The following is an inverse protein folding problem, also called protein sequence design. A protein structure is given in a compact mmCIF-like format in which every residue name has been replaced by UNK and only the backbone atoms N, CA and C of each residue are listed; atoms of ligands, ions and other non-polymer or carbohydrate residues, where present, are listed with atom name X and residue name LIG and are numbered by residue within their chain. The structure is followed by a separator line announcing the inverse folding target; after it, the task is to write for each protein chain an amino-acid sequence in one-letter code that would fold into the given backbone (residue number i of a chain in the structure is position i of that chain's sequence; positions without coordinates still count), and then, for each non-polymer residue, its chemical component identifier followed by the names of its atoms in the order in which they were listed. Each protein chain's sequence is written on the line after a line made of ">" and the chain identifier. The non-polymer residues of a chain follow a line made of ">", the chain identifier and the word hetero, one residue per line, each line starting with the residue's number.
data_IF_514046728313
#
_entry.id   IF_514046728313
#
_cell.length_a   1.000
_cell.length_b   1.000
_cell.length_c   1.000
_cell.angle_alpha   90.00
_cell.angle_beta   90.00
_cell.angle_gamma   90.00
#
_symmetry.space_group_name_H-M   'P 1'
#
loop_
_entity.id
_entity.type
_entity.pdbx_description
1 polymer ?
#
# COMPACT_ATOMS: atom_id res chain seq x y z
N UNK A 1 15.91 -19.89 -4.35
CA UNK A 1 14.81 -19.36 -4.72
C UNK A 1 15.17 -18.24 -5.91
N UNK A 2 14.49 -18.69 -7.27
CA UNK A 2 15.19 -17.74 -7.74
C UNK A 2 14.59 -16.30 -7.97
N UNK A 3 15.18 -15.22 -7.77
CA UNK A 3 14.42 -14.01 -7.97
C UNK A 3 14.88 -12.85 -9.03
N UNK A 4 13.47 -12.02 -9.58
CA UNK A 4 14.03 -11.45 -11.00
C UNK A 4 13.15 -10.27 -10.54
N UNK A 5 13.92 -8.87 -10.22
CA UNK A 5 13.09 -8.00 -10.02
C UNK A 5 13.24 -7.29 -11.59
N UNK A 6 11.87 -7.06 -11.85
CA UNK A 6 11.67 -6.40 -12.92
C UNK A 6 11.43 -4.79 -13.15
N UNK A 7 12.64 -4.31 -12.73
CA UNK A 7 12.00 -2.80 -12.86
C UNK A 7 11.77 -2.04 -14.25
N UNK A 8 9.96 -2.17 -14.19
CA UNK A 8 9.08 -1.07 -15.16
C UNK A 8 9.14 -0.18 -13.50
N UNK A 9 9.35 0.72 -13.86
CA UNK A 9 9.24 1.90 -13.13
C UNK A 9 7.92 2.79 -13.91
N UNK A 10 6.64 2.39 -12.79
CA UNK A 10 5.38 3.02 -12.86
C UNK A 10 4.81 3.95 -11.99
N UNK A 11 4.04 5.15 -12.56
CA UNK A 11 3.39 6.60 -11.93
C UNK A 11 2.09 5.97 -11.65
N UNK A 12 2.08 6.15 -10.49
CA UNK A 12 0.75 6.72 -10.53
C UNK A 12 0.11 8.22 -9.58
N UNK A 13 -0.21 9.10 -10.32
CA UNK A 13 -0.55 10.42 -9.86
C UNK A 13 -1.74 10.67 -8.95
N UNK A 14 -2.22 11.48 -7.92
CA UNK A 14 -2.95 11.26 -7.46
C UNK A 14 -3.89 10.73 -6.64
N UNK A 15 -3.74 9.35 -6.13
CA UNK A 15 -4.35 8.01 -6.02
C UNK A 15 -4.61 8.86 -4.47
N UNK A 16 -5.64 8.26 -3.87
CA UNK A 16 -6.66 8.09 -2.66
C UNK A 16 -5.97 6.96 -1.88
N UNK A 17 -5.52 7.10 -0.63
CA UNK A 17 -5.21 5.88 -0.17
C UNK A 17 -6.65 4.70 0.80
N UNK A 18 -6.92 3.65 0.77
CA UNK A 18 -8.00 3.13 1.08
C UNK A 18 -7.42 1.82 2.58
N UNK A 19 -8.26 1.97 3.14
CA UNK A 19 -8.16 0.75 4.42
C UNK A 19 -6.84 1.24 5.07
N UNK A 20 -5.83 0.35 5.83
CA UNK A 20 -5.05 0.47 6.72
C UNK A 20 -3.68 1.07 5.96
N UNK A 21 -3.17 1.90 6.59
CA UNK A 21 -2.20 2.65 5.64
C UNK A 21 -0.50 2.64 6.49
N UNK A 22 0.11 1.47 6.21
CA UNK A 22 1.80 1.33 6.96
C UNK A 22 2.54 1.78 5.54
N UNK A 23 2.65 3.28 5.71
CA UNK A 23 3.49 4.16 5.01
C UNK A 23 4.64 4.63 6.39
N UNK A 24 4.50 5.33 7.30
CA UNK A 24 5.10 5.41 8.29
C UNK A 24 6.18 4.50 9.31
N UNK A 25 5.38 3.19 9.56
CA UNK A 25 5.47 2.38 10.30
C UNK A 25 5.33 1.14 9.51
N UNK A 26 5.92 0.23 9.10
CA UNK A 26 5.62 -1.59 8.58
C UNK A 26 4.34 -1.89 10.06
N UNK A 27 3.56 -3.06 9.36
CA UNK A 27 3.01 -3.93 9.65
C UNK A 27 3.70 -4.86 10.35
N UNK A 28 3.89 -5.54 12.11
CA UNK A 28 4.86 -6.00 12.87
C UNK A 28 4.03 -7.67 13.28
N UNK A 29 2.57 -7.62 12.66
CA UNK A 29 1.40 -9.06 12.25
C UNK A 29 2.69 -10.43 12.39
N UNK A 30 3.22 -10.23 11.42
CA UNK A 30 4.87 -11.45 11.60
C UNK A 30 5.73 -10.50 11.99
N UNK A 31 6.37 -10.95 12.99
CA UNK A 31 7.19 -9.90 13.57
C UNK A 31 8.85 -10.03 12.66
N UNK A 32 9.11 -11.39 12.10
CA UNK A 32 10.12 -11.78 11.50
C UNK A 32 10.15 -11.11 9.93
N UNK A 33 8.77 -10.49 9.56
CA UNK A 33 8.65 -9.73 8.13
C UNK A 33 8.02 -8.76 8.41
N UNK A 34 8.53 -7.58 8.96
CA UNK A 34 7.58 -6.03 8.94
C UNK A 34 8.00 -5.96 7.74
N UNK A 35 6.64 -5.23 7.15
CA UNK A 35 6.25 -5.06 6.55
C UNK A 35 5.22 -3.94 6.09
N UNK A 36 5.55 -3.03 5.39
CA UNK A 36 4.95 -1.78 4.92
C UNK A 36 4.13 -2.43 3.69
N UNK A 37 2.82 -1.69 3.68
CA UNK A 37 1.30 -2.17 3.37
C UNK A 37 0.89 -0.89 3.13
N UNK A 38 -0.23 -0.56 2.19
CA UNK A 38 -0.96 0.14 1.91
C UNK A 38 -2.10 0.01 0.39
N UNK A 39 -3.45 0.30 0.22
CA UNK A 39 -3.98 -0.10 -0.97
C UNK A 39 -4.71 1.23 -1.56
N UNK A 40 -4.84 1.10 -2.70
CA UNK A 40 -5.88 2.09 -3.25
C UNK A 40 -7.00 1.61 -4.13
N UNK A 41 -8.05 2.56 -4.52
CA UNK A 41 -8.78 1.76 -5.27
C UNK A 41 -8.62 2.57 -6.49
N UNK A 42 -8.49 2.15 -7.69
CA UNK A 42 -8.61 2.81 -8.88
C UNK A 42 -10.28 2.76 -9.96
N UNK A 43 -10.33 3.18 -10.48
CA UNK A 43 -11.41 2.86 -11.53
C UNK A 43 -11.07 2.88 -13.50
N UNK A 44 -11.53 2.09 -13.89
CA UNK A 44 -11.95 2.80 -15.65
C UNK A 44 -10.69 2.25 -16.34
N UNK A 45 -10.24 2.85 -16.89
CA UNK A 45 -9.03 2.83 -18.26
C UNK A 45 -8.05 3.14 -17.14
N UNK A 46 -7.59 3.24 -16.21
CA UNK A 46 -6.53 3.41 -15.77
C UNK A 46 -6.07 1.82 -14.69
N UNK A 47 -7.27 1.97 -14.36
CA UNK A 47 -6.97 0.25 -13.63
C UNK A 47 -7.14 -0.99 -14.31
N UNK A 48 -8.02 -0.78 -15.40
CA UNK A 48 -7.34 -2.03 -16.09
C UNK A 48 -6.16 -1.85 -17.13
N UNK A 49 -5.87 -0.45 -17.61
CA UNK A 49 -4.42 -0.59 -17.73
C UNK A 49 -3.19 -1.34 -16.87
N UNK A 50 -3.46 -0.99 -15.49
CA UNK A 50 -2.87 -1.58 -15.10
C UNK A 50 -2.88 -3.76 -14.28
N UNK A 51 -4.10 -3.72 -14.36
CA UNK A 51 -4.54 -5.57 -14.35
C UNK A 51 -3.53 -5.64 -15.47
N UNK A 52 -3.94 -4.74 -16.91
CA UNK A 52 -3.28 -5.49 -17.95
C UNK A 52 -1.65 -5.91 -17.82
N UNK A 53 -1.21 -5.01 -17.32
CA UNK A 53 0.23 -5.08 -17.01
C UNK A 53 1.12 -6.30 -16.12
N UNK A 54 0.31 -5.77 -14.79
CA UNK A 54 0.34 -6.87 -13.90
C UNK A 54 0.38 -8.53 -14.71
N UNK A 55 -1.07 -8.65 -15.72
CA UNK A 55 -0.80 -10.02 -15.81
C UNK A 55 -0.36 -10.39 -16.89
N UNK A 56 0.22 -9.45 -17.94
CA UNK A 56 1.01 -9.94 -18.78
C UNK A 56 2.46 -9.74 -18.34
N UNK A 57 3.23 -8.92 -16.91
CA UNK A 57 4.32 -9.22 -16.59
C UNK A 57 4.31 -10.60 -15.86
N UNK A 58 3.30 -10.59 -15.02
CA UNK A 58 3.40 -12.24 -14.35
C UNK A 58 3.82 -13.53 -15.95
N UNK A 59 2.74 -12.88 -16.27
CA UNK A 59 2.49 -14.67 -17.49
C UNK A 59 4.34 -13.94 -18.21
N UNK A 60 4.62 -13.27 -18.44
CA UNK A 60 6.24 -13.30 -19.29
C UNK A 60 7.08 -13.99 -18.31
N UNK A 61 7.01 -13.05 -17.25
CA UNK A 61 8.10 -13.75 -16.18
C UNK A 61 7.85 -15.04 -15.44
N UNK A 62 6.64 -15.52 -15.36
CA UNK A 62 6.88 -16.99 -15.14
C UNK A 62 7.29 -17.68 -16.26
N UNK A 63 6.88 -17.45 -17.68
CA UNK A 63 7.52 -18.43 -18.45
C UNK A 63 8.96 -18.31 -18.63
N UNK A 64 9.76 -16.94 -18.42
CA UNK A 64 11.04 -17.08 -18.24
C UNK A 64 11.81 -17.55 -17.63
N UNK A 65 11.09 -17.74 -16.46
CA UNK A 65 11.65 -18.59 -15.18
C UNK A 65 11.01 -20.08 -15.14
N UNK A 66 10.55 -20.47 -16.15
CA UNK A 66 10.03 -21.99 -16.33
C UNK A 66 9.03 -22.35 -15.20
N UNK A 67 8.31 -21.43 -14.65
CA UNK A 67 7.18 -21.47 -13.44
C UNK A 67 6.09 -21.55 -14.32
N UNK A 68 4.64 -21.66 -13.12
CA UNK A 68 3.35 -21.14 -14.01
C UNK A 68 2.85 -19.54 -13.05
N UNK A 69 2.60 -18.81 -13.52
CA UNK A 69 1.49 -17.88 -12.99
C UNK A 69 0.91 -18.39 -11.30
N UNK A 70 1.25 -17.51 -11.04
CA UNK A 70 0.13 -17.68 -9.50
C UNK A 70 -1.03 -17.59 -9.48
N UNK A 71 -1.95 -17.86 -9.16
CA UNK A 71 -3.57 -17.25 -8.86
C UNK A 71 -3.26 -15.92 -7.71
N UNK A 72 -2.75 -15.95 -6.85
CA UNK A 72 -2.80 -14.61 -6.13
C UNK A 72 -2.42 -13.67 -6.98
N UNK A 73 -2.98 -12.17 -6.94
CA UNK A 73 -3.02 -10.98 -7.60
C UNK A 73 -2.82 -9.99 -6.70
N UNK A 74 -1.54 -9.13 -6.71
CA UNK A 74 -1.77 -7.66 -6.14
C UNK A 74 -3.06 -6.85 -6.28
N UNK A 75 -4.44 -7.31 -6.41
CA UNK A 75 -5.15 -6.65 -7.14
C UNK A 75 -6.90 -7.46 -6.76
N UNK A 76 -7.55 -6.41 -6.56
CA UNK A 76 -9.32 -7.39 -6.48
C UNK A 76 -10.02 -6.41 -6.77
N UNK A 77 -11.21 -7.02 -7.73
CA UNK A 77 -12.01 -6.56 -8.04
C UNK A 77 -13.14 -6.12 -7.12
N UNK A 78 -13.63 -4.88 -7.04
CA UNK A 78 -14.72 -4.73 -5.99
C UNK A 78 -16.26 -4.99 -6.51
N UNK A 79 -16.99 -5.00 -5.70
CA UNK A 79 -18.16 -5.38 -6.38
C UNK A 79 -19.27 -3.80 -7.00
N UNK A 80 -18.84 -2.79 -6.47
CA UNK A 80 -18.89 -1.36 -7.36
C UNK A 80 -18.36 -0.72 -8.66
N UNK A 81 -17.58 -2.27 -8.96
CA UNK A 81 -16.85 -1.77 -10.11
C UNK A 81 -15.41 -1.48 -10.21
N UNK A 82 -15.25 -0.64 -9.38
CA UNK A 82 -13.20 -0.49 -8.93
C UNK A 82 -12.71 -1.35 -8.36
N UNK A 83 -11.12 -1.42 -8.77
CA UNK A 83 -10.19 -1.99 -8.31
C UNK A 83 -9.49 -1.78 -7.25
N UNK A 84 -9.45 -2.81 -6.31
CA UNK A 84 -8.63 -2.40 -4.90
C UNK A 84 -6.69 -3.13 -5.60
N UNK A 85 -5.79 -1.81 -5.47
CA UNK A 85 -4.38 -2.71 -5.90
C UNK A 85 -3.66 -2.20 -4.14
N UNK A 86 -2.79 -3.41 -4.13
CA UNK A 86 -2.04 -3.77 -2.59
C UNK A 86 -0.17 -3.40 -2.98
N UNK A 87 -0.07 -2.15 -2.65
CA UNK A 87 1.33 -1.91 -2.16
C UNK A 87 2.44 -2.43 -1.49
N UNK A 88 2.91 -3.56 -1.06
CA UNK A 88 3.86 -4.02 -0.41
C UNK A 88 4.98 -4.04 -0.35
N UNK A 89 6.09 -3.63 0.40
CA UNK A 89 7.39 -4.20 0.50
C UNK A 89 7.99 -4.84 2.11
N UNK A 90 8.58 -5.44 1.93
CA UNK A 90 9.43 -5.68 3.41
C UNK A 90 10.53 -4.84 4.28
N UNK A 91 10.43 -4.34 5.19
CA UNK A 91 11.41 -3.99 6.03
C UNK A 91 12.64 -5.02 5.98
N UNK A 92 13.84 -4.96 5.58
CA UNK A 92 14.82 -5.56 5.21
C UNK A 92 15.80 -5.09 6.72
N UNK A 93 16.44 -3.65 6.85
CA UNK A 93 17.08 -3.13 8.00
C UNK A 93 15.87 -2.09 9.34
N UNK A 94 15.80 -2.77 10.15
CA UNK A 94 14.89 -2.25 11.49
C UNK A 94 15.69 -0.61 11.43
N UNK A 95 13.94 0.12 11.83
CA UNK A 95 14.14 1.31 11.51
C UNK A 95 14.23 1.91 9.84
N UNK A 96 14.55 0.97 9.13
CA UNK A 96 15.22 1.71 7.64
C UNK A 96 13.16 1.45 7.08
N UNK A 97 13.12 2.07 5.78
CA UNK A 97 12.09 2.52 4.92
C UNK A 97 12.83 2.19 3.54
N UNK A 98 12.64 0.73 3.18
CA UNK A 98 12.88 0.38 1.57
C UNK A 98 12.46 1.52 0.41
N UNK A 99 11.65 2.09 0.80
CA UNK A 99 11.31 3.45 -0.64
C UNK A 99 11.63 5.13 0.60
N UNK A 100 11.38 5.80 -0.18
CA UNK A 100 11.61 7.18 -0.40
C UNK A 100 10.59 7.62 0.01
N UNK A 101 9.88 8.68 0.78
CA UNK A 101 9.04 9.64 0.72
C UNK A 101 9.48 11.50 1.09
N UNK A 102 8.60 11.99 -0.30
CA UNK A 102 8.86 12.96 -0.28
C UNK A 102 7.50 14.36 0.29
N UNK A 103 7.91 15.33 0.58
CA UNK A 103 6.57 16.35 0.77
C UNK A 103 6.04 16.54 -0.46
N UNK A 104 4.90 17.61 -0.73
CA UNK A 104 4.71 18.37 -2.19
C UNK A 104 6.05 19.56 -2.64
N UNK A 105 6.76 20.17 -1.22
CA UNK A 105 7.40 21.09 -1.76
C UNK A 105 8.82 20.08 -2.54
N UNK A 106 8.67 18.78 -2.42
CA UNK A 106 9.96 17.87 -2.91
C UNK A 106 11.16 17.72 -1.72
N UNK A 107 10.62 18.05 -0.44
CA UNK A 107 11.79 17.75 0.79
C UNK A 107 11.70 16.26 1.30
N UNK A 108 12.77 15.69 1.60
CA UNK A 108 12.26 14.30 2.20
C UNK A 108 11.91 14.51 3.47
N UNK A 109 11.19 13.17 3.31
CA UNK A 109 10.25 13.15 4.84
C UNK A 109 11.01 11.81 5.44
N UNK A 110 11.53 12.57 6.96
CA UNK A 110 12.16 11.46 8.01
C UNK A 110 11.09 10.61 8.42
N UNK A 111 10.44 11.27 9.32
CA UNK A 111 9.33 11.10 10.06
C UNK A 111 7.67 11.19 9.28
N UNK A 112 7.66 10.08 8.71
CA UNK A 112 6.03 10.15 8.03
C UNK A 112 4.99 9.83 9.19
N UNK A 113 4.13 11.07 9.50
CA UNK A 113 3.01 10.88 10.31
C UNK A 113 1.93 9.52 10.34
N UNK A 114 1.47 9.35 11.23
CA UNK A 114 0.36 8.08 11.04
C UNK A 114 -0.82 8.50 10.46
N UNK A 115 -0.27 8.51 8.92
CA UNK A 115 -1.20 8.59 7.30
C UNK A 115 -2.36 7.56 7.62
N UNK A 116 -3.21 7.94 7.00
CA UNK A 116 -4.86 7.26 6.97
C UNK A 116 -5.75 6.98 5.63
N UNK A 117 -6.68 6.07 5.79
CA UNK A 117 -7.66 6.32 4.48
C UNK A 117 -8.04 7.63 4.53
N UNK A 118 -7.84 7.95 2.77
CA UNK A 118 -8.16 9.65 2.37
C UNK A 118 -7.06 10.17 1.83
N UNK A 119 -5.80 9.17 2.54
CA UNK A 119 -4.82 10.49 1.94
C UNK A 119 -4.03 10.48 0.52
N UNK A 120 -4.43 11.55 -0.34
CA UNK A 120 -3.83 11.58 -1.32
C UNK A 120 -2.40 11.50 -1.56
N UNK A 121 -1.71 11.23 -2.36
CA UNK A 121 -0.61 11.02 -2.90
C UNK A 121 -0.18 10.44 -4.55
N UNK A 122 0.60 11.07 -4.87
CA UNK A 122 2.11 10.34 -5.91
C UNK A 122 2.73 9.12 -5.46
N UNK A 123 2.71 7.78 -6.36
CA UNK A 123 3.42 6.45 -6.18
C UNK A 123 3.96 6.33 -7.70
N UNK A 124 5.59 6.16 -7.32
CA UNK A 124 6.33 5.13 -8.23
C UNK A 124 6.42 4.10 -7.27
N UNK A 125 6.23 3.14 -8.60
CA UNK A 125 6.92 1.22 -7.93
C UNK A 125 6.67 0.62 -8.75
N UNK A 126 7.48 -0.33 -8.24
CA UNK A 126 7.85 -1.73 -9.08
C UNK A 126 6.88 -2.88 -9.51
N UNK A 127 7.49 -3.47 -10.34
CA UNK A 127 6.77 -5.00 -10.24
C UNK A 127 7.73 -5.66 -9.68
N UNK A 128 7.44 -6.63 -8.83
CA UNK A 128 8.13 -7.45 -8.07
C UNK A 128 7.95 -8.88 -8.39
N UNK A 129 8.59 -9.70 -8.78
CA UNK A 129 8.35 -11.11 -9.51
C UNK A 129 9.47 -11.92 -8.64
N UNK A 130 8.59 -13.20 -7.79
CA UNK A 130 9.33 -13.97 -7.36
C UNK A 130 8.97 -15.36 -7.77
N UNK A 131 10.01 -16.31 -7.62
CA UNK A 131 9.36 -17.70 -7.86
C UNK A 131 9.68 -18.70 -6.79
N UNK A 132 8.79 -19.29 -6.38
CA UNK A 132 8.84 -20.76 -4.95
C UNK A 132 7.75 -21.63 -5.42
N UNK A 133 8.23 -22.41 -5.33
CA UNK A 133 7.70 -24.10 -5.72
C UNK A 133 7.12 -24.52 -7.32
N UNK A 134 7.53 -23.44 -8.12
CA UNK A 134 7.09 -23.58 -9.10
C UNK A 134 6.13 -22.82 -9.66
N UNK A 135 5.95 -21.88 -9.12
CA UNK A 135 4.73 -20.69 -9.18
C UNK A 135 5.43 -19.63 -9.16
N UNK A 136 5.36 -18.59 -9.90
CA UNK A 136 5.61 -17.12 -10.04
C UNK A 136 4.75 -16.29 -9.35
N UNK A 137 5.12 -15.53 -8.62
CA UNK A 137 4.26 -14.23 -7.82
C UNK A 137 4.86 -13.44 -7.95
N UNK A 138 3.67 -11.88 -8.28
CA UNK A 138 3.65 -10.72 -8.47
C UNK A 138 3.10 -9.65 -7.38
N UNK A 139 4.02 -8.55 -7.35
CA UNK A 139 4.11 -7.51 -5.92
C UNK A 139 4.42 -6.43 -6.65
N UNK A 140 3.15 -5.21 -5.98
CA UNK A 140 3.78 -3.67 -6.22
C UNK A 140 4.43 -3.60 -5.07
N UNK A 141 5.98 -3.44 -5.27
CA UNK A 141 6.72 -2.33 -4.92
C UNK A 141 6.94 -1.08 -4.85
N UNK A 142 6.32 -0.04 -3.82
CA UNK A 142 6.64 1.23 -3.42
C UNK A 142 8.08 1.33 -3.63
N UNK A 143 8.67 2.64 -4.12
CA UNK A 143 9.94 3.04 -4.56
C UNK A 143 9.75 4.54 -4.27
N UNK A 144 8.62 5.60 -4.70
CA UNK A 144 8.81 6.66 -4.18
C UNK A 144 7.73 7.12 -3.74
N UNK A 145 7.09 7.86 -2.73
CA UNK A 145 5.75 8.09 -2.31
C UNK A 145 5.90 9.90 -2.48
N UNK A 146 5.27 10.47 -2.81
CA UNK A 146 5.14 11.47 -2.36
C UNK A 146 3.93 12.66 -2.35
N UNK A 147 3.75 12.33 -0.91
CA UNK A 147 2.48 13.09 -0.25
C UNK A 147 2.07 14.50 -0.56
N UNK A 148 0.53 14.30 -1.37
CA UNK A 148 -0.34 15.52 -1.77
C UNK A 148 -1.17 15.97 -0.46
N UNK A 149 -1.77 15.76 0.01
CA UNK A 149 -2.47 15.85 0.80
C UNK A 149 -2.36 14.44 2.37
N UNK A 150 -2.65 15.06 3.57
CA UNK A 150 -2.47 14.00 4.66
C UNK A 150 -3.08 14.10 5.02
N UNK A 151 -4.10 12.59 5.25
CA UNK A 151 -5.13 12.44 6.56
C UNK A 151 -4.48 11.86 7.94
N UNK A 152 -4.29 12.33 8.96
CA UNK A 152 -3.60 12.02 9.75
C UNK A 152 -4.62 11.46 11.15
N UNK A 153 -4.47 10.04 11.37
CA UNK A 153 -4.77 9.83 13.19
C UNK A 153 -4.53 10.81 14.04
N UNK A 154 -5.29 11.98 15.06
CA UNK A 154 -5.18 12.42 16.07
C UNK A 154 -6.25 11.38 16.83
N UNK A 155 -5.32 10.37 17.36
CA UNK A 155 -6.23 9.45 18.64
C UNK A 155 -5.72 10.62 19.66
N UNK A 156 -6.49 10.83 20.61
CA UNK A 156 -7.11 11.51 21.44
C UNK A 156 -5.82 12.11 22.41
N UNK A 157 -5.24 13.29 22.09
CA UNK A 157 -3.97 13.88 23.32
C UNK A 157 -2.77 14.41 22.37
N UNK A 158 -2.65 15.42 22.68
CA UNK A 158 -1.77 16.32 21.45
C UNK A 158 -0.89 16.02 20.80
N UNK A 159 -0.76 15.61 19.72
CA UNK A 159 -0.36 15.83 18.17
C UNK A 159 -0.24 17.42 18.16
N UNK A 160 1.36 17.80 17.54
CA UNK A 160 1.03 19.02 17.12
C UNK A 160 0.33 19.45 15.67
N UNK A 161 -0.29 20.02 15.58
CA UNK A 161 -0.99 20.70 14.54
C UNK A 161 -0.10 20.63 13.33
N UNK A 162 -0.16 19.60 12.66
CA UNK A 162 0.75 19.52 11.30
C UNK A 162 -0.06 20.69 10.40
N UNK A 163 0.55 21.93 9.94
CA UNK A 163 0.02 22.85 9.44
C UNK A 163 0.49 24.37 10.38
N UNK A 164 0.61 24.83 11.40
CA UNK A 164 1.23 25.73 12.18
C UNK A 164 2.13 26.53 11.62
N UNK A 165 3.38 25.99 10.90
CA UNK A 165 4.35 26.61 10.24
C UNK A 165 4.40 26.86 8.63
N UNK A 166 3.98 28.18 8.04
CA UNK A 166 4.41 28.34 6.59
C UNK A 166 4.48 27.15 5.53
N UNK A 167 3.16 27.22 5.35
CA UNK A 167 2.49 26.59 3.63
C UNK A 167 0.86 25.88 3.33
N UNK A 168 0.51 25.71 4.20
CA UNK A 168 -0.75 24.98 3.65
C UNK A 168 -1.69 25.53 4.61
N UNK A 169 -2.57 25.87 4.13
CA UNK A 169 -4.32 26.09 4.54
C UNK A 169 -4.98 24.90 4.72
N UNK A 170 -5.42 24.70 5.76
CA UNK A 170 -6.64 24.01 6.62
C UNK A 170 -8.25 24.60 6.04
N UNK A 171 -8.87 24.43 5.47
CA UNK A 171 -10.49 25.12 5.73
C UNK A 171 -10.65 24.15 6.41
N UNK A 172 -11.47 24.99 7.46
CA UNK A 172 -12.31 24.09 8.32
C UNK A 172 -13.56 24.13 8.20
N UNK A 173 -14.12 22.63 7.88
CA UNK A 173 -15.01 22.33 7.79
C UNK A 173 -15.78 21.56 8.99
N UNK A 174 -16.09 22.40 10.29
CA UNK A 174 -17.31 22.19 11.08
C UNK A 174 -17.93 20.99 11.02
N UNK A 175 -18.30 19.55 11.56
CA UNK A 175 -18.82 18.51 11.29
C UNK A 175 -18.95 17.57 12.26
N UNK A 176 -19.77 16.97 13.44
CA UNK A 176 -19.73 16.71 14.46
C UNK A 176 -18.84 15.10 14.30
N UNK A 177 -18.54 14.71 15.64
CA UNK A 177 -17.98 13.14 15.77
C UNK A 177 -19.13 12.31 16.14
N UNK A 178 -19.01 10.74 15.01
CA UNK A 178 -19.50 10.15 15.80
C UNK A 178 -19.26 9.07 16.73
N UNK A 179 -19.91 9.22 17.90
CA UNK A 179 -19.53 7.93 19.00
C UNK A 179 -20.00 6.95 18.54
N UNK A 180 -19.59 5.93 18.81
CA UNK A 180 -20.11 4.30 18.63
C UNK A 180 -19.19 3.61 19.60
N UNK A 181 -19.17 3.53 21.29
CA UNK A 181 -19.56 2.82 22.03
C UNK A 181 -20.05 1.37 21.61
N UNK A 182 -19.67 0.17 21.50
CA UNK A 182 -20.73 -0.83 21.40
C UNK A 182 -19.82 -2.06 20.63
N UNK A 183 -19.63 -3.03 21.68
CA UNK A 183 -18.96 -4.13 21.14
C UNK A 183 -20.34 -5.19 20.69
N UNK A 184 -20.97 -5.80 20.00
CA UNK A 184 -20.91 -7.53 20.14
C UNK A 184 -20.13 -8.57 19.63
N UNK A 185 -20.09 -9.43 20.20
CA UNK A 185 -19.16 -10.80 20.58
C UNK A 185 -18.84 -11.50 19.45
N UNK A 186 -17.90 -12.49 19.24
CA UNK A 186 -17.96 -13.70 18.25
C UNK A 186 -18.64 -13.79 17.39
N UNK A 187 -18.13 -14.14 16.11
CA UNK A 187 -18.44 -15.57 15.32
C UNK A 187 -17.46 -15.79 14.56
N UNK A 188 -17.40 -17.20 15.08
CA UNK A 188 -16.21 -18.32 14.59
C UNK A 188 -16.85 -18.95 13.47
N UNK A 189 -15.93 -19.28 12.60
CA UNK A 189 -15.56 -20.06 11.46
C UNK A 189 -13.89 -20.04 11.24
N UNK A 190 -13.27 -21.11 11.87
CA UNK A 190 -12.30 -21.78 11.25
C UNK A 190 -12.17 -22.02 10.01
N UNK A 191 -11.06 -21.91 9.26
CA UNK A 191 -11.24 -22.80 8.37
C UNK A 191 -9.33 -22.97 8.44
N UNK A 192 -8.75 -23.84 9.15
CA UNK A 192 -7.28 -24.28 9.39
C UNK A 192 -6.81 -25.02 7.95
N UNK A 193 -5.35 -24.65 7.71
CA UNK A 193 -4.37 -25.57 7.23
C UNK A 193 -2.88 -24.95 6.98
N UNK A 194 -2.18 -25.14 7.77
CA UNK A 194 -1.27 -26.62 8.60
C UNK A 194 -0.29 -27.14 7.94
N UNK A 195 1.21 -27.00 9.11
CA UNK A 195 2.44 -27.07 9.34
C UNK A 195 3.09 -28.14 8.27
N UNK A 196 3.46 -28.00 7.40
CA UNK A 196 4.15 -29.16 6.49
C UNK A 196 5.28 -28.37 5.71
#
# INVERSE_FOLDING_TARGET
>A
MAFKIVYAKKELAGITLTGYVNIGKPDTYDPDKPTFKFSTELNGELAEKLITAIDSTLEEQARELGAKPSPKRPYKRLDDGSVEFSFKVRQFEEGERPFKVWDMKMNPVVEVPNLTAGTVLNLNFAFYVSEFRGKAFIQLQPTHIQIKEAKVYEGGGNAPTFGAGEGYAVEDGEGAAPSFGGRPEAQDDDEDYGDF
#
